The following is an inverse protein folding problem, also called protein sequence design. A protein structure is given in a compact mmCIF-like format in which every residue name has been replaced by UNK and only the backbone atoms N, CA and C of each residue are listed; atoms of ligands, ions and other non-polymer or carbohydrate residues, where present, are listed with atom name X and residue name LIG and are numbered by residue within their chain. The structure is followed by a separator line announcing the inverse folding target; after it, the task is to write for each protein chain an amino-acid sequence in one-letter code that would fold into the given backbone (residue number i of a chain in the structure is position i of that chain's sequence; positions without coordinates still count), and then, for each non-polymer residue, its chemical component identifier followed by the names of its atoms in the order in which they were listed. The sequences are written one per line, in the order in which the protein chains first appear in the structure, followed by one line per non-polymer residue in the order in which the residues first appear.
data_IF_327462572485
#
_entry.id   IF_327462572485
#
_cell.length_a   1.000
_cell.length_b   1.000
_cell.length_c   1.000
_cell.angle_alpha   90.00
_cell.angle_beta   90.00
_cell.angle_gamma   90.00
#
_symmetry.space_group_name_H-M   'P 1'
#
loop_
_entity.id
_entity.type
_entity.pdbx_description
1 polymer ?
#
# COMPACT_ATOMS: atom_id res chain seq x y z
N UNK A 1 16.21 5.99 -2.98
CA UNK A 1 15.39 4.81 -3.13
C UNK A 1 15.86 3.27 -2.21
N UNK A 2 14.75 2.93 -1.42
CA UNK A 2 14.80 1.84 -0.83
C UNK A 2 15.74 1.06 -1.03
N UNK A 3 16.94 0.97 -0.19
CA UNK A 3 18.66 0.37 0.01
C UNK A 3 18.50 -0.43 -1.06
N UNK A 4 19.81 -0.05 -2.13
CA UNK A 4 19.63 -0.87 -3.19
C UNK A 4 20.71 -2.14 -2.98
N UNK A 5 21.35 -2.26 -1.91
CA UNK A 5 22.26 -3.53 -1.22
C UNK A 5 21.91 -4.49 -0.28
N UNK A 6 20.32 -3.81 -0.08
CA UNK A 6 19.47 -4.69 1.21
C UNK A 6 18.41 -5.75 0.55
N UNK A 7 18.44 -7.03 1.23
CA UNK A 7 17.13 -7.68 1.02
C UNK A 7 15.92 -7.61 0.68
N UNK A 8 15.03 -7.08 -0.11
CA UNK A 8 13.83 -6.42 -0.47
C UNK A 8 12.73 -7.06 0.35
N UNK A 9 11.63 -6.66 0.69
CA UNK A 9 10.47 -7.04 1.93
C UNK A 9 9.82 -8.35 1.57
N UNK A 10 9.57 -8.50 -0.13
CA UNK A 10 9.23 -9.52 -1.01
C UNK A 10 9.93 -10.78 -0.73
N UNK A 11 11.59 -10.70 -0.59
CA UNK A 11 12.12 -11.65 -0.63
C UNK A 11 12.34 -12.50 1.23
N UNK A 12 11.84 -11.67 2.08
CA UNK A 12 11.67 -12.33 3.65
C UNK A 12 10.34 -13.18 3.54
N UNK A 13 10.46 -13.71 4.54
CA UNK A 13 9.35 -14.99 4.79
C UNK A 13 7.88 -14.12 5.85
N UNK A 14 7.15 -14.08 5.30
CA UNK A 14 6.09 -13.52 6.28
C UNK A 14 5.73 -12.23 5.59
N UNK A 15 5.92 -12.19 4.72
CA UNK A 15 5.80 -10.64 4.44
C UNK A 15 3.84 -10.64 3.41
N UNK A 16 3.31 -11.03 3.81
CA UNK A 16 1.98 -11.77 3.24
C UNK A 16 1.44 -11.47 1.75
N UNK A 17 2.78 -11.91 1.14
CA UNK A 17 2.59 -11.49 -0.38
C UNK A 17 2.51 -10.36 -1.27
N UNK A 18 3.28 -10.44 -2.44
CA UNK A 18 2.80 -9.15 -3.51
C UNK A 18 1.62 -8.40 -3.40
N UNK A 19 1.38 -7.04 -3.33
CA UNK A 19 0.22 -6.50 -3.49
C UNK A 19 0.15 -5.78 -4.47
N UNK A 20 1.48 -4.94 -5.19
CA UNK A 20 1.68 -4.32 -5.87
C UNK A 20 2.64 -5.01 -6.92
N UNK A 21 2.67 -5.59 -8.00
CA UNK A 21 3.61 -6.52 -8.26
C UNK A 21 4.87 -5.36 -9.73
N UNK A 22 3.99 -4.43 -10.04
CA UNK A 22 5.38 -3.42 -10.85
C UNK A 22 6.41 -2.94 -9.98
N UNK A 23 5.95 -2.30 -8.76
CA UNK A 23 6.63 -2.10 -7.73
C UNK A 23 7.47 -2.71 -6.61
N UNK A 24 6.95 -4.28 -6.70
CA UNK A 24 7.09 -5.40 -5.91
C UNK A 24 6.87 -4.85 -4.24
N UNK A 25 6.12 -4.34 -4.06
CA UNK A 25 5.03 -3.48 -2.72
C UNK A 25 4.44 -5.05 -1.92
N UNK A 26 4.59 -5.11 -1.06
CA UNK A 26 3.93 -6.02 -0.09
C UNK A 26 3.07 -5.97 0.35
N UNK A 27 2.17 -6.66 1.35
CA UNK A 27 0.87 -6.09 2.13
C UNK A 27 1.29 -6.00 3.70
N UNK A 28 2.61 -6.60 4.11
CA UNK A 28 3.53 -6.20 5.24
C UNK A 28 4.05 -4.52 5.32
N UNK A 29 4.32 -4.52 3.82
CA UNK A 29 4.88 -3.08 3.42
C UNK A 29 3.82 -2.01 3.79
N UNK A 30 2.43 -2.39 3.18
CA UNK A 30 1.50 -1.23 3.63
C UNK A 30 0.97 -1.52 4.51
N UNK A 31 0.52 -2.83 5.40
CA UNK A 31 0.09 -2.83 6.87
C UNK A 31 1.04 -1.66 7.71
N UNK A 32 2.43 -2.22 7.59
CA UNK A 32 3.54 -1.41 8.21
C UNK A 32 3.60 -0.06 8.00
N UNK A 33 3.34 0.24 6.63
CA UNK A 33 2.67 1.96 6.73
C UNK A 33 1.33 2.48 7.11
N UNK A 34 0.91 1.30 7.18
CA UNK A 34 -0.95 2.43 7.52
C UNK A 34 -0.90 2.37 9.29
N UNK A 35 -0.21 1.75 9.95
CA UNK A 35 -0.20 1.23 11.32
C UNK A 35 1.52 1.63 12.57
N UNK A 36 2.52 2.02 11.51
CA UNK A 36 3.64 2.68 12.06
C UNK A 36 3.37 3.84 13.07
N UNK A 37 4.47 4.51 13.35
CA UNK A 37 4.23 5.81 14.12
C UNK A 37 4.13 7.18 13.61
N UNK A 38 4.19 7.25 12.10
CA UNK A 38 3.95 7.67 11.23
C UNK A 38 2.89 7.46 10.48
N UNK A 39 1.71 6.67 10.61
CA UNK A 39 0.57 5.92 9.74
C UNK A 39 0.42 6.83 8.62
N UNK A 40 0.10 6.65 7.29
CA UNK A 40 -0.25 7.28 6.35
C UNK A 40 -1.82 6.99 6.61
N UNK A 41 -2.46 8.80 6.51
CA UNK A 41 -3.78 8.98 6.51
C UNK A 41 -4.34 9.09 5.56
N UNK A 42 -3.94 9.43 4.13
CA UNK A 42 -3.87 9.39 2.74
C UNK A 42 -3.51 8.46 1.72
N UNK A 43 -3.96 8.13 0.55
CA UNK A 43 -3.43 7.69 -0.43
C UNK A 43 -2.60 8.49 -0.82
N UNK A 44 -1.74 9.11 -1.09
CA UNK A 44 -0.81 9.74 -1.23
C UNK A 44 0.41 9.87 -0.62
N UNK A 45 0.10 9.61 0.72
CA UNK A 45 1.20 9.65 1.88
C UNK A 45 1.16 8.09 1.55
N UNK A 46 0.54 6.94 1.72
CA UNK A 46 0.52 5.45 1.39
C UNK A 46 1.55 5.31 -0.25
N UNK A 47 1.36 6.48 -1.06
CA UNK A 47 1.90 6.32 -2.34
C UNK A 47 3.39 6.33 -1.93
N UNK A 48 3.76 7.99 -1.30
CA UNK A 48 4.85 8.10 -1.00
C UNK A 48 5.55 7.07 -0.27
N UNK A 49 5.47 6.59 0.66
CA UNK A 49 6.00 5.95 1.64
C UNK A 49 6.05 3.80 0.92
N UNK A 50 5.14 4.03 0.11
CA UNK A 50 5.46 1.87 -0.33
C UNK A 50 5.58 2.27 -2.06
N UNK A 51 5.48 3.78 -2.62
CA UNK A 51 4.94 3.49 -3.91
C UNK A 51 3.96 2.13 -4.57
N UNK A 52 2.98 1.88 -3.75
CA UNK A 52 1.99 1.19 -4.21
C UNK A 52 1.19 1.89 -5.08
N UNK A 53 0.50 1.30 -6.30
CA UNK A 53 -0.21 2.06 -7.64
C UNK A 53 1.36 2.84 -9.00
N UNK A 54 2.34 2.84 -7.95
CA UNK A 54 3.31 4.15 -8.88
C UNK A 54 3.90 3.23 -10.19
N UNK A 55 3.80 1.69 -10.47
CA UNK A 55 4.14 1.53 -11.23
C UNK A 55 3.39 1.48 -12.62
N UNK A 56 4.07 0.38 -13.60
CA UNK A 56 3.67 0.21 -15.10
C UNK A 56 2.16 0.39 -15.62
N UNK A 57 1.31 -0.31 -14.53
CA UNK A 57 0.34 -0.26 -14.47
C UNK A 57 -1.13 0.77 -13.97
N UNK A 58 -0.50 1.78 -13.59
CA UNK A 58 -1.03 2.87 -12.37
C UNK A 58 -2.05 2.26 -11.88
N UNK A 59 -1.81 0.98 -11.13
CA UNK A 59 -3.11 0.72 -10.18
C UNK A 59 -3.93 -0.35 -10.48
N UNK A 60 -4.35 -0.49 -12.01
CA UNK A 60 -4.99 -1.22 -12.37
C UNK A 60 -5.25 -2.55 -11.91
N UNK A 61 -3.98 -3.19 -11.54
CA UNK A 61 -4.25 -4.77 -11.16
C UNK A 61 -4.10 -4.40 -9.17
N UNK A 62 -3.95 -3.55 -8.62
CA UNK A 62 -3.53 -3.78 -7.06
C UNK A 62 -4.77 -3.06 -6.47
N UNK A 63 -5.32 -1.74 -7.07
CA UNK A 63 -6.24 -1.14 -6.35
C UNK A 63 -7.72 -1.68 -5.78
N UNK A 64 -8.62 -2.33 -6.35
CA UNK A 64 -9.90 -3.30 -5.57
C UNK A 64 -9.12 -3.85 -4.13
N UNK A 65 -7.94 -4.46 -4.27
CA UNK A 65 -7.43 -5.22 -2.67
C UNK A 65 -6.61 -3.95 -2.16
N UNK A 66 -6.39 -3.06 -2.85
CA UNK A 66 -5.31 -1.96 -1.89
C UNK A 66 -6.66 -1.24 -1.26
N UNK A 67 -8.09 -1.15 -1.89
CA UNK A 67 -9.03 -0.32 -1.50
C UNK A 67 -9.34 -1.06 -0.31
N UNK A 68 -9.65 -2.48 -0.42
CA UNK A 68 -9.94 -3.33 1.23
C UNK A 68 -9.00 -3.37 2.33
N UNK A 69 -7.69 -3.10 1.38
CA UNK A 69 -6.76 -3.35 3.04
C UNK A 69 -6.81 -1.99 3.50
N UNK A 70 -7.50 -0.92 2.72
CA UNK A 70 -7.13 0.76 3.36
C UNK A 70 -8.20 0.99 4.46
N UNK A 71 -9.58 -0.10 4.00
CA UNK A 71 -11.06 0.60 4.45
C UNK A 71 -10.69 0.81 5.82
N UNK A 72 -11.24 1.93 6.03
CA UNK A 72 -11.70 3.07 7.20
C UNK A 72 -9.96 2.96 8.14
N UNK A 73 -9.17 3.07 7.38
CA UNK A 73 -7.61 3.73 7.86
C UNK A 73 -7.70 4.71 7.46
N UNK A 74 -8.12 5.25 5.92
CA UNK A 74 -7.38 6.44 5.43
C UNK A 74 -8.46 7.60 5.66
N UNK A 75 -8.32 8.99 5.61
CA UNK A 75 -9.32 9.93 5.54
C UNK A 75 -9.86 9.95 4.92
N UNK A 76 -9.84 9.75 3.29
CA UNK A 76 -10.41 9.62 2.32
C UNK A 76 -10.32 8.12 1.82
N UNK A 77 -11.81 7.29 1.65
CA UNK A 77 -12.15 6.05 1.57
C UNK A 77 -11.34 5.96 -0.17
N UNK A 78 -10.62 4.64 -0.62
CA UNK A 78 -10.16 5.00 -2.07
C UNK A 78 -11.29 4.36 -2.77
N UNK A 79 -12.49 3.79 -2.25
CA UNK A 79 -13.54 3.66 -3.06
C UNK A 79 -14.89 3.72 -2.09
N UNK A 80 -15.28 4.48 -2.89
CA UNK A 80 -16.69 5.67 -1.96
C UNK A 80 -17.67 4.24 -1.14
N UNK A 81 -17.80 4.28 -0.10
CA UNK A 81 -19.59 4.99 0.44
C UNK A 81 -19.05 6.01 1.44
N UNK A 82 -20.05 7.25 0.73
CA UNK A 82 -20.22 8.50 1.73
C UNK A 82 -21.58 8.07 2.19
N UNK A 83 -21.65 6.67 3.58
CA UNK A 83 -22.71 6.37 4.30
C UNK A 83 -22.90 7.67 5.47
N UNK A 84 -23.16 8.55 4.95
CA UNK A 84 -23.60 9.87 5.29
C UNK A 84 -25.29 9.55 5.89
N UNK A 85 -25.26 9.06 6.99
CA UNK A 85 -26.69 8.99 7.85
C UNK A 85 -26.26 9.83 8.92
#
# INVERSE_FOLDING_TARGET
MLAEDGPRDWQCPGNGGILCHCEKVTRREVEAALTGPLAAQTLAGLKRRTRVTMGRCQGFYCTAELAELTRGRLVQPMMGHDDGA
#
